data_IF_629907115837
#
_entry.id   IF_629907115837
#
_cell.length_a   1.000
_cell.length_b   1.000
_cell.length_c   1.000
_cell.angle_alpha   90.00
_cell.angle_beta   90.00
_cell.angle_gamma   90.00
#
_symmetry.space_group_name_H-M   'P 1'
#
loop_
_entity.id
_entity.type
_entity.pdbx_description
1 polymer ?
#
# COMPACT_ATOMS: atom_id res chain seq x y z
N UNK A 1 2.91 -17.99 3.51
CA UNK A 1 3.41 -17.03 3.13
C UNK A 1 3.24 -15.76 4.26
N UNK A 2 4.07 -15.31 5.62
CA UNK A 2 3.95 -14.93 6.51
C UNK A 2 5.18 -14.14 6.91
N UNK A 3 5.03 -12.97 7.16
CA UNK A 3 6.21 -11.63 8.16
C UNK A 3 6.92 -11.74 7.15
N UNK A 4 6.52 -10.32 6.28
CA UNK A 4 7.82 -9.16 6.23
C UNK A 4 7.25 -8.17 7.23
N UNK A 5 7.41 -8.27 8.50
CA UNK A 5 6.77 -7.64 9.79
C UNK A 5 7.40 -5.93 9.58
N UNK A 6 6.46 -5.04 9.55
CA UNK A 6 5.78 -3.43 10.24
C UNK A 6 7.04 -2.59 9.86
N UNK A 7 6.07 -1.50 8.96
CA UNK A 7 5.52 -1.41 8.17
C UNK A 7 5.28 -2.61 6.41
N UNK A 8 5.95 -3.70 7.26
CA UNK A 8 7.76 -3.77 7.01
C UNK A 8 8.75 -4.01 7.87
N UNK A 9 8.65 -3.15 8.57
CA UNK A 9 9.94 -3.77 10.05
C UNK A 9 9.02 -3.80 11.69
N UNK A 10 7.85 -4.18 11.95
CA UNK A 10 7.02 -4.43 13.05
C UNK A 10 5.88 -5.30 12.88
N UNK A 11 5.62 -6.04 14.23
CA UNK A 11 4.62 -7.18 13.68
C UNK A 11 2.83 -6.65 13.77
N UNK A 12 2.61 -5.64 12.84
CA UNK A 12 1.60 -4.47 12.98
C UNK A 12 1.07 -3.76 11.63
N UNK A 13 1.45 -4.58 10.64
CA UNK A 13 0.78 -4.41 9.03
C UNK A 13 1.12 -5.48 8.12
N UNK A 14 0.07 -5.75 7.56
CA UNK A 14 0.14 -7.00 6.40
C UNK A 14 0.26 -6.65 4.94
N UNK A 15 1.70 -6.15 4.12
CA UNK A 15 1.78 -5.73 2.96
C UNK A 15 1.03 -6.47 2.19
N UNK A 16 0.02 -5.73 1.16
CA UNK A 16 -0.87 -6.68 -0.18
C UNK A 16 0.04 -5.58 -0.70
N UNK A 17 0.73 -6.55 -1.94
CA UNK A 17 0.67 -5.97 -3.35
C UNK A 17 -1.01 -6.42 -4.14
N UNK A 18 -1.34 -5.43 -4.59
CA UNK A 18 -2.57 -5.26 -5.41
C UNK A 18 -1.83 -5.48 -7.14
N UNK A 19 -1.48 -6.92 -7.28
CA UNK A 19 -1.14 -6.74 -8.66
C UNK A 19 -2.24 -5.64 -9.61
N UNK A 20 -1.91 -4.52 -9.82
CA UNK A 20 -2.74 -4.09 -10.88
C UNK A 20 -1.43 -3.13 -11.40
N UNK A 21 -1.20 -2.80 -12.50
CA UNK A 21 -0.32 -1.73 -13.13
C UNK A 21 -1.30 -0.50 -13.07
N UNK A 22 -0.49 0.69 -12.19
CA UNK A 22 -1.32 1.91 -12.08
C UNK A 22 -0.79 2.90 -14.08
N UNK A 23 -1.63 3.64 -14.71
CA UNK A 23 -0.84 4.40 -15.54
C UNK A 23 -0.74 5.97 -14.79
N UNK A 24 -1.49 6.39 -13.39
CA UNK A 24 -1.10 7.60 -12.83
C UNK A 24 -1.25 7.03 -11.15
N UNK A 25 -0.38 7.79 -10.68
CA UNK A 25 -0.95 8.12 -8.88
C UNK A 25 -2.01 7.98 -8.67
N UNK A 26 -3.01 8.75 -8.64
CA UNK A 26 -4.30 8.33 -8.57
C UNK A 26 -5.07 7.36 -8.50
N UNK A 27 -4.58 6.77 -9.75
CA UNK A 27 -4.69 5.16 -10.27
C UNK A 27 -4.28 4.40 -9.17
N UNK A 28 -3.56 4.56 -8.79
CA UNK A 28 -3.23 3.67 -7.86
C UNK A 28 -3.06 4.16 -6.32
N UNK A 29 -3.66 5.08 -6.08
CA UNK A 29 -4.28 5.43 -4.79
C UNK A 29 -5.92 4.93 -5.07
N UNK A 30 -6.87 5.09 -5.85
CA UNK A 30 -8.13 4.75 -6.10
C UNK A 30 -7.77 3.43 -6.01
N UNK A 31 -6.77 2.28 -6.25
CA UNK A 31 -6.46 1.11 -6.23
C UNK A 31 -6.67 0.17 -5.29
N UNK A 32 -5.41 0.60 -4.38
CA UNK A 32 -5.03 0.63 -2.56
C UNK A 32 -6.62 0.99 -1.89
N UNK A 33 -7.09 2.26 -2.32
CA UNK A 33 -8.50 2.63 -1.40
C UNK A 33 -9.52 1.40 -1.76
N UNK A 34 -9.74 1.13 -3.50
CA UNK A 34 -11.12 -0.03 -3.43
C UNK A 34 -10.40 -1.32 -2.39
N UNK A 35 -9.78 -1.92 -2.34
CA UNK A 35 -9.51 -2.80 -1.13
C UNK A 35 -9.26 -2.05 0.55
N UNK A 36 -9.81 -0.82 0.86
CA UNK A 36 -9.61 -1.03 2.22
C UNK A 36 -8.06 -0.40 2.44
N UNK A 37 -7.37 -0.30 1.44
CA UNK A 37 -5.52 -0.34 1.81
C UNK A 37 -4.54 1.60 1.54
N UNK A 38 -4.08 1.54 1.75
CA UNK A 38 -3.06 2.23 1.29
C UNK A 38 -1.79 2.41 0.45
N UNK A 39 -1.65 3.03 -0.12
CA UNK A 39 -0.46 3.46 -1.02
C UNK A 39 0.59 2.45 -0.08
N UNK A 40 1.70 2.27 -0.21
CA UNK A 40 2.95 1.03 0.74
C UNK A 40 3.93 2.74 0.85
N UNK A 41 4.59 2.56 2.05
CA UNK A 41 5.29 3.91 2.39
C UNK A 41 6.58 2.92 3.37
N UNK A 42 7.49 3.13 2.52
CA UNK A 42 8.74 2.62 3.80
C UNK A 42 9.05 3.81 4.35
N UNK A 43 8.97 3.41 5.46
CA UNK A 43 9.56 4.48 6.42
C UNK A 43 11.11 4.55 6.80
N UNK A 44 11.87 3.74 6.41
CA UNK A 44 13.24 4.02 6.42
C UNK A 44 13.55 2.83 5.51
N UNK A 45 15.40 2.86 5.75
CA UNK A 45 15.92 2.17 4.50
C UNK A 45 16.12 0.81 5.07
N UNK A 46 15.93 0.39 6.84
CA UNK A 46 16.08 -0.88 6.61
C UNK A 46 14.73 -2.07 6.04
N UNK A 47 13.32 -0.90 6.22
CA UNK A 47 12.15 -1.70 5.56
C UNK A 47 12.49 -1.38 3.80
N UNK A 48 12.93 -0.88 3.31
CA UNK A 48 13.56 -0.51 2.20
C UNK A 48 13.99 -2.22 1.53
N UNK A 49 15.11 -2.47 2.47
CA UNK A 49 16.34 -3.47 2.07
C UNK A 49 15.08 -4.70 2.60
N UNK A 50 14.56 -4.73 3.28
CA UNK A 50 13.42 -6.20 3.90
C UNK A 50 12.38 -6.44 2.71
N UNK A 51 12.19 -5.36 2.01
CA UNK A 51 11.05 -5.60 0.72
C UNK A 51 11.85 -5.92 -0.50
N UNK A 52 12.97 -5.75 -0.58
CA UNK A 52 13.92 -5.88 -1.95
C UNK A 52 13.55 -7.59 -2.55
N UNK A 53 13.95 -8.58 -1.90
CA UNK A 53 13.71 -9.44 -2.27
C UNK A 53 12.37 -10.36 -2.73
N UNK A 54 11.08 -9.08 -2.19
CA UNK A 54 9.95 -9.52 -2.32
C UNK A 54 9.67 -8.65 -3.98
N UNK A 55 9.94 -7.83 -3.90
CA UNK A 55 9.78 -6.72 -4.88
C UNK A 55 10.57 -6.64 -6.11
N UNK A 56 12.01 -7.81 -6.33
CA UNK A 56 12.53 -8.25 -6.94
C UNK A 56 11.64 -8.62 -7.92
N UNK A 57 10.60 -10.15 -7.41
CA UNK A 57 10.28 -10.94 -8.38
C UNK A 57 8.77 -10.33 -8.75
N UNK A 58 8.48 -8.90 -7.73
CA UNK A 58 7.74 -8.29 -8.58
C UNK A 58 7.64 -7.62 -9.75
N UNK A 59 9.50 -6.97 -10.25
CA UNK A 59 9.95 -5.50 -10.65
C UNK A 59 9.72 -5.91 -12.27
N UNK A 60 8.20 -5.53 -12.79
CA UNK A 60 7.50 -5.54 -14.15
C UNK A 60 7.80 -3.68 -14.49
N UNK A 61 7.42 -2.80 -14.06
CA UNK A 61 7.94 -1.79 -13.55
C UNK A 61 8.27 -0.81 -12.56
N UNK A 62 8.54 0.35 -12.37
CA UNK A 62 8.87 0.73 -11.21
C UNK A 62 7.45 0.85 -10.64
N UNK A 63 8.15 0.87 -8.77
CA UNK A 63 6.99 0.34 -7.91
C UNK A 63 6.65 2.05 -7.29
N UNK A 64 5.33 2.55 -7.68
CA UNK A 64 4.90 3.66 -7.03
C UNK A 64 4.50 3.46 -5.67
N UNK A 65 4.92 4.43 -4.49
CA UNK A 65 4.30 4.71 -3.11
C UNK A 65 3.59 5.52 -2.84
N UNK A 66 2.77 6.13 -1.65
CA UNK A 66 2.21 6.79 -1.23
C UNK A 66 3.18 8.30 -0.90
N UNK A 67 4.40 8.53 -1.15
CA UNK A 67 4.89 9.63 -1.03
C UNK A 67 4.63 10.71 -2.47
N UNK A 68 4.54 11.58 -2.24
CA UNK A 68 4.61 12.75 -3.21
C UNK A 68 5.18 14.42 -2.81
N UNK A 69 5.75 15.16 -3.54
CA UNK A 69 6.00 15.76 -3.12
C UNK A 69 4.51 17.50 -2.36
N UNK A 70 4.99 17.50 -1.21
CA UNK A 70 3.76 18.19 -1.03
C UNK A 70 4.21 19.76 -1.11
N UNK A 71 5.33 20.37 -1.00
CA UNK A 71 5.91 21.41 -1.39
C UNK A 71 7.20 21.67 -2.22
N UNK A 72 7.31 22.35 -3.40
CA UNK A 72 8.43 21.93 -4.22
C UNK A 72 9.78 23.12 -3.55
N UNK A 73 9.23 24.16 -2.73
CA UNK A 73 9.93 25.01 -2.20
C UNK A 73 11.10 24.82 -1.15
N UNK A 74 9.90 23.85 -0.26
CA UNK A 74 10.52 23.37 0.95
C UNK A 74 11.25 21.97 1.17
N UNK A 75 11.23 21.53 -0.15
CA UNK A 75 11.09 19.73 -0.56
C UNK A 75 10.39 19.06 0.52
N UNK A 76 9.76 19.62 0.78
CA UNK A 76 8.50 18.83 2.16
C UNK A 76 8.01 17.60 0.95
N UNK A 77 7.75 16.52 1.67
CA UNK A 77 7.17 14.94 0.87
C UNK A 77 5.97 14.76 1.90
N UNK A 78 4.98 15.21 1.26
CA UNK A 78 3.76 14.54 1.99
C UNK A 78 2.99 12.93 1.76
N UNK A 79 2.93 12.61 3.13
CA UNK A 79 2.49 11.46 3.07
C UNK A 79 0.52 11.39 3.04
N UNK A 80 0.50 10.72 2.18
CA UNK A 80 -0.71 10.94 1.76
C UNK A 80 -1.63 9.37 1.73
N UNK A 81 -2.67 9.92 2.41
CA UNK A 81 -4.11 8.34 2.98
C UNK A 81 -4.51 8.39 1.84
N UNK A 82 -5.60 7.41 1.49
CA UNK A 82 -6.71 7.23 0.65
C UNK A 82 -7.39 8.22 0.19
N UNK A 83 -8.02 8.19 -1.50
CA UNK A 83 -9.01 9.10 -2.14
C UNK A 83 -7.87 10.85 -1.24
N UNK A 84 -6.64 10.42 -1.97
CA UNK A 84 -5.84 11.83 -1.74
C UNK A 84 -6.29 12.76 -0.79
N UNK A 85 -5.90 12.20 0.59
CA UNK A 85 -6.10 13.07 1.57
C UNK A 85 -5.07 13.14 2.72
N UNK A 86 -4.36 14.49 2.48
CA UNK A 86 -3.02 14.73 2.99
C UNK A 86 -3.47 14.16 4.57
N UNK A 87 -2.10 13.85 5.24
CA UNK A 87 -2.11 13.18 6.37
C UNK A 87 -1.10 14.12 6.93
N UNK A 88 0.51 13.94 6.74
CA UNK A 88 1.51 14.86 7.71
C UNK A 88 2.60 15.02 6.51
N UNK A 89 3.70 15.81 7.04
CA UNK A 89 4.89 15.97 5.94
C UNK A 89 5.92 14.68 6.66
N UNK A 90 6.29 13.76 5.73
CA UNK A 90 7.27 12.59 6.16
C UNK A 90 8.42 13.66 7.02
N UNK A 91 8.43 12.77 8.12
CA UNK A 91 9.96 13.33 8.67
C UNK A 91 10.90 12.59 8.67
N UNK A 92 12.53 13.04 8.00
CA UNK A 92 13.42 12.34 8.16
C UNK A 92 13.35 11.21 6.44
N UNK A 93 12.90 11.86 5.59
CA UNK A 93 13.35 11.21 4.50
C UNK A 93 15.07 11.35 3.96
N UNK A 94 15.40 11.32 5.06
CA UNK A 94 17.13 12.34 4.68
C UNK A 94 17.65 10.85 3.86
N UNK A 95 18.02 10.84 2.19
CA UNK A 95 18.95 10.18 1.75
C UNK A 95 18.20 8.32 1.31
N UNK A 96 16.66 8.55 1.76
CA UNK A 96 16.04 7.76 1.00
C UNK A 96 15.72 8.02 -0.15
N UNK A 97 14.99 8.97 -0.97
CA UNK A 97 14.71 9.47 -1.64
C UNK A 97 15.62 10.23 -2.68
N UNK A 98 16.20 9.71 -3.72
CA UNK A 98 17.17 10.15 -4.73
C UNK A 98 16.81 11.27 -5.63
N UNK A 99 16.97 11.78 -6.42
CA UNK A 99 16.88 13.10 -7.58
C UNK A 99 16.45 14.26 -6.60
N UNK A 100 15.82 15.06 -7.72
CA UNK A 100 15.37 16.41 -7.43
C UNK A 100 14.17 16.25 -7.95
N UNK A 101 12.78 17.17 -7.01
CA UNK A 101 11.51 17.23 -7.00
C UNK A 101 11.72 18.19 -7.86
N UNK A 102 10.74 18.02 -8.14
CA UNK A 102 9.67 18.94 -9.14
C UNK A 102 8.41 19.67 -9.77
N UNK A 103 8.01 19.97 -10.17
CA UNK A 103 6.47 20.22 -10.62
C UNK A 103 6.13 19.07 -11.37
N UNK A 104 7.36 18.61 -12.51
CA UNK A 104 6.98 17.19 -13.15
C UNK A 104 7.10 16.14 -12.15
N UNK A 105 8.02 16.06 -11.76
CA UNK A 105 8.39 15.22 -10.65
C UNK A 105 8.49 14.99 -9.25
N UNK A 106 6.69 14.99 -9.08
CA UNK A 106 6.61 15.11 -7.80
C UNK A 106 6.25 13.74 -7.17
N UNK A 107 6.52 12.48 -7.78
CA UNK A 107 5.52 11.47 -7.15
C UNK A 107 7.24 10.44 -6.68
N UNK A 108 7.06 9.57 -6.10
CA UNK A 108 8.09 8.58 -5.68
C UNK A 108 7.34 7.29 -5.85
N UNK A 109 8.67 6.48 -6.13
CA UNK A 109 9.38 5.03 -7.27
C UNK A 109 10.39 4.73 -6.29
N UNK A 110 9.77 3.22 -6.18
CA UNK A 110 10.94 2.17 -6.01
C UNK A 110 11.81 1.71 -7.15
N UNK A 111 12.82 1.89 -7.68
CA UNK A 111 13.02 1.62 -8.72
C UNK A 111 14.30 0.25 -8.62
N UNK A 112 14.88 -0.38 -9.93
CA UNK A 112 15.22 -1.38 -10.09
C UNK A 112 16.20 -1.39 -8.80
N UNK A 113 16.81 -0.64 -8.54
CA UNK A 113 18.50 -0.32 -8.00
C UNK A 113 17.48 -0.64 -6.16
N UNK A 114 16.36 -0.77 -5.63
CA UNK A 114 15.53 -0.59 -4.80
C UNK A 114 15.95 0.38 -3.68
N UNK A 115 16.12 1.41 -4.74
CA UNK A 115 15.97 3.12 -3.78
C UNK A 115 14.64 3.74 -4.42
N UNK A 116 14.35 4.47 -3.34
CA UNK A 116 13.41 5.62 -4.13
C UNK A 116 13.80 6.59 -4.57
N UNK A 117 13.18 6.94 -5.72
CA UNK A 117 13.50 8.56 -6.38
C UNK A 117 12.10 8.99 -6.78
N UNK A 118 12.36 9.81 -7.21
CA UNK A 118 11.41 11.36 -7.92
C UNK A 118 11.13 10.74 -9.13
N UNK A 119 9.89 10.72 -10.09
CA UNK A 119 9.60 10.08 -10.84
C UNK A 119 8.17 10.92 -11.54
N UNK A 120 7.57 11.18 -12.42
CA UNK A 120 6.69 11.67 -13.10
C UNK A 120 4.92 11.37 -12.37
N UNK A 121 4.29 11.75 -12.14
CA UNK A 121 2.97 11.13 -11.51
C UNK A 121 2.08 10.14 -12.82
N UNK A 122 2.29 10.53 -13.80
CA UNK A 122 1.88 9.79 -15.00
C UNK A 122 2.41 8.22 -15.61
N UNK A 123 3.47 8.61 -14.62
CA UNK A 123 4.41 7.22 -14.74
C UNK A 123 4.02 5.54 -14.53
N UNK A 124 3.82 4.79 -15.24
CA UNK A 124 2.81 3.34 -15.92
C UNK A 124 3.95 2.84 -14.24
N UNK A 125 2.76 2.08 -13.38
CA UNK A 125 4.03 1.35 -12.26
C UNK A 125 2.88 0.37 -11.83
N UNK A 126 3.79 -0.71 -10.85
CA UNK A 126 3.60 -1.58 -10.36
C UNK A 126 2.46 -0.74 -8.70
N UNK A 127 1.36 -0.89 -8.17
CA UNK A 127 0.82 -0.73 -7.19
C UNK A 127 1.25 -1.68 -5.71
N UNK A 128 1.69 -1.20 -5.23
CA UNK A 128 2.15 -1.68 -3.63
C UNK A 128 1.40 -1.15 -2.63
N UNK A 129 0.03 -1.87 -2.12
CA UNK A 129 -0.60 -1.64 -1.03
C UNK A 129 -0.37 -1.94 0.06
N UNK A 130 -0.37 -0.90 1.25
CA UNK A 130 -0.52 -1.65 3.07
C UNK A 130 -1.47 -1.53 3.24
N UNK A 131 -1.69 -2.22 3.91
CA UNK A 131 -2.74 -2.43 5.42
C UNK A 131 -2.40 -2.28 6.54
N UNK A 132 -2.59 -1.64 7.54
CA UNK A 132 -2.38 -1.77 8.93
C UNK A 132 -3.56 -2.88 9.78
N UNK A 133 -2.49 -3.83 10.75
CA UNK A 133 -3.38 -4.48 11.29
C UNK A 133 -3.97 -3.94 12.68
N UNK A 134 -3.52 -2.53 13.53
CA UNK A 134 -4.25 -1.97 14.13
C UNK A 134 -5.02 -0.47 14.00
N UNK A 135 -6.08 -0.55 14.77
CA UNK A 135 -6.97 0.92 14.79
C UNK A 135 -6.36 1.99 14.79
N UNK A 136 -5.29 2.18 15.52
CA UNK A 136 -4.37 3.65 15.78
C UNK A 136 -3.47 4.11 14.43
N UNK A 137 -3.87 3.21 13.31
CA UNK A 137 -3.22 3.69 12.14
C UNK A 137 -3.72 4.99 11.98
N UNK A 138 -2.81 6.20 11.07
CA UNK A 138 -2.86 7.45 10.90
C UNK A 138 -3.95 7.85 9.72
N UNK A 139 -4.18 6.74 9.13
CA UNK A 139 -5.06 6.45 7.89
C UNK A 139 -6.38 5.78 7.72
N UNK A 140 -6.80 5.29 9.02
CA UNK A 140 -7.78 4.40 9.30
C UNK A 140 -8.94 4.70 8.71
N UNK A 141 -10.02 3.50 8.52
CA UNK A 141 -11.06 3.39 7.89
C UNK A 141 -11.24 2.10 8.15
N UNK A 142 -11.59 1.55 9.86
CA UNK A 142 -11.58 0.21 10.04
C UNK A 142 -12.16 -0.66 8.75
N UNK A 143 -11.37 -2.26 8.58
CA UNK A 143 -11.79 -2.92 7.57
C UNK A 143 -13.20 -3.22 7.34
N UNK A 144 -13.68 -3.24 6.68
CA UNK A 144 -15.16 -3.99 6.84
C UNK A 144 -15.11 -4.85 5.85
N UNK A 145 -14.55 -5.89 6.35
CA UNK A 145 -14.38 -7.69 6.34
C UNK A 145 -15.77 -8.10 6.02
N UNK A 146 -16.34 -7.96 4.99
CA UNK A 146 -17.24 -8.62 4.57
C UNK A 146 -17.41 -10.20 4.91
N UNK A 147 -17.76 -10.75 6.29
CA UNK A 147 -17.96 -11.77 6.47
C UNK A 147 -18.70 -12.65 5.57
N UNK A 148 -18.23 -13.71 4.43
CA UNK A 148 -18.81 -14.68 4.27
C UNK A 148 -19.13 -15.44 5.53
N UNK A 149 -20.14 -15.80 5.74
CA UNK A 149 -20.80 -16.47 6.61
C UNK A 149 -20.87 -17.69 5.74
N UNK A 150 -19.72 -18.40 6.11
CA UNK A 150 -19.99 -20.00 5.27
C UNK A 150 -20.86 -20.47 7.18
N UNK A 151 -21.83 -20.32 6.74
CA UNK A 151 -23.24 -21.24 7.63
C UNK A 151 -22.68 -22.58 7.43
N UNK A 152 -22.45 -23.48 8.03
CA UNK A 152 -22.45 -25.07 7.90
C UNK A 152 -23.98 -25.60 7.15
N UNK A 153 -23.89 -26.56 6.27
CA UNK A 153 -25.28 -26.72 5.40
C UNK A 153 -26.13 -27.26 6.78
N UNK A 154 -27.17 -27.08 6.92
CA UNK A 154 -27.90 -27.34 8.43
C UNK A 154 -28.16 -28.73 8.04
N UNK A 155 -28.28 -29.50 9.08
CA UNK A 155 -28.30 -31.24 8.51
C UNK A 155 -29.64 -31.59 8.43
N UNK A 156 -30.04 -31.61 7.37
CA UNK A 156 -31.05 -32.49 6.77
C UNK A 156 -32.09 -32.88 8.16
N UNK A 157 -32.73 -32.78 8.62
CA UNK A 157 -33.77 -34.02 9.34
C UNK A 157 -34.39 -35.10 8.79
N UNK A 158 -34.33 -35.64 8.47
CA UNK A 158 -35.06 -36.99 7.81
C UNK A 158 -36.30 -37.01 8.65
N UNK A 159 -37.31 -36.17 8.17
CA UNK A 159 -39.11 -36.41 8.76
C UNK A 159 -39.37 -38.21 8.28
N UNK A 160 -39.58 -39.12 8.93
CA UNK A 160 -40.20 -39.83 8.73
C UNK A 160 -41.59 -39.92 8.78
N UNK A 161 -42.12 -39.97 8.14
CA UNK A 161 -43.63 -39.66 8.00
C UNK A 161 -44.49 -41.34 8.10
N UNK A 162 -45.07 -41.09 9.59
CA UNK A 162 -45.94 -42.50 9.45
C UNK A 162 -47.64 -41.96 9.03
N UNK A 163 -48.07 -42.73 7.89
CA UNK A 163 -49.18 -43.41 7.15
C UNK A 163 -49.59 -44.00 8.77
N UNK A 164 -51.02 -43.25 8.99
CA UNK A 164 -52.03 -43.58 9.31
C UNK A 164 -53.32 -44.47 7.80
#
# INVERSE_FOLDING_TARGET
IEEVCGEFSSCYSSPRVVKRNASTWSSADDACSAVGSRMGQPEDNETLIALAPYLEKLYTLPIITGYVLGNAQTVEIAVVCRANQFHSVANDTDGMIRGVPSEAESCVFITKDFVMHFGPCSTAAVVLCSQPVESDDYCSVAPTCTSISEEPPEPLTSTTVSLN
#
